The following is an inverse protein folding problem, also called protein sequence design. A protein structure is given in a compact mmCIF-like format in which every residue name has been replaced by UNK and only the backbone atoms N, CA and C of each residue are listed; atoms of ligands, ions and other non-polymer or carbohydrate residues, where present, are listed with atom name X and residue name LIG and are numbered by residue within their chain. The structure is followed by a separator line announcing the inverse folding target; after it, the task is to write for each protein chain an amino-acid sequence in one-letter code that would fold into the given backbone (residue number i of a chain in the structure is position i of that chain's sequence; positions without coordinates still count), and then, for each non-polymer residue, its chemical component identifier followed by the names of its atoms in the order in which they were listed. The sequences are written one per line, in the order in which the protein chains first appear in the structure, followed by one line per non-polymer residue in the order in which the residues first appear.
data_IF_093551600777
#
_entry.id   IF_093551600777
#
_cell.length_a   1.000
_cell.length_b   1.000
_cell.length_c   1.000
_cell.angle_alpha   90.00
_cell.angle_beta   90.00
_cell.angle_gamma   90.00
#
_symmetry.space_group_name_H-M   'P 1'
#
loop_
_entity.id
_entity.type
_entity.pdbx_description
1 polymer ?
#
# COMPACT_ATOMS: atom_id res chain seq x y z
N UNK A 1 -23.59 43.79 29.68
CA UNK A 1 -24.36 42.84 28.74
C UNK A 1 -23.82 41.59 28.41
N UNK A 2 -24.25 40.89 28.75
CA UNK A 2 -23.87 39.34 28.84
C UNK A 2 -24.10 39.14 27.63
N UNK A 3 -22.99 38.54 26.28
CA UNK A 3 -23.36 37.82 25.01
C UNK A 3 -23.88 36.55 25.60
N UNK A 4 -24.68 35.29 24.62
CA UNK A 4 -25.20 35.09 25.06
C UNK A 4 -24.02 33.99 23.65
N UNK A 5 -23.69 32.55 24.49
CA UNK A 5 -22.81 31.74 23.31
C UNK A 5 -23.56 31.15 22.49
N UNK A 6 -23.59 31.20 21.36
CA UNK A 6 -24.50 29.90 20.54
C UNK A 6 -23.50 29.03 19.99
N UNK A 7 -24.21 27.84 21.21
CA UNK A 7 -23.93 26.54 20.76
C UNK A 7 -23.92 25.15 19.80
N UNK A 8 -23.01 25.42 19.63
CA UNK A 8 -22.91 24.76 17.95
C UNK A 8 -23.68 22.95 18.30
N UNK A 9 -24.36 22.68 17.58
CA UNK A 9 -25.61 21.03 18.16
C UNK A 9 -24.25 19.96 17.52
N UNK A 10 -23.59 20.60 16.45
CA UNK A 10 -22.62 19.68 15.72
C UNK A 10 -21.45 19.44 16.63
N UNK A 11 -20.94 19.56 17.73
CA UNK A 11 -20.05 19.76 18.34
C UNK A 11 -20.28 19.04 19.83
N UNK A 12 -19.14 17.75 20.00
CA UNK A 12 -18.79 17.57 21.44
C UNK A 12 -19.23 18.05 22.79
N UNK A 13 -20.11 18.20 23.49
CA UNK A 13 -19.77 18.83 24.62
C UNK A 13 -19.69 18.19 26.12
N UNK A 14 -18.57 18.79 26.99
CA UNK A 14 -18.00 17.57 27.58
C UNK A 14 -16.32 17.88 27.91
N UNK A 15 -15.63 17.26 28.61
CA UNK A 15 -14.40 16.96 28.90
C UNK A 15 -13.55 16.43 27.51
N UNK A 16 -13.44 17.49 26.65
CA UNK A 16 -12.91 16.86 25.62
C UNK A 16 -10.99 16.43 25.60
N UNK A 17 -11.22 15.33 25.29
CA UNK A 17 -9.30 15.07 25.03
C UNK A 17 -8.91 15.51 23.94
N UNK A 18 -7.59 16.02 24.03
CA UNK A 18 -7.21 16.84 22.94
C UNK A 18 -6.41 15.53 22.32
N UNK A 19 -6.87 14.90 21.51
CA UNK A 19 -6.01 13.82 20.62
C UNK A 19 -4.65 14.81 19.77
N UNK A 20 -3.78 14.84 19.41
CA UNK A 20 -2.78 15.19 18.61
C UNK A 20 -2.42 14.46 17.25
N UNK A 21 -2.68 15.14 16.29
CA UNK A 21 -3.11 15.03 14.77
C UNK A 21 -1.44 14.09 14.73
N UNK A 22 -1.84 12.73 14.22
CA UNK A 22 -1.07 11.47 14.25
C UNK A 22 -0.77 10.73 13.09
N UNK A 23 -1.79 11.50 11.85
CA UNK A 23 -2.13 10.78 10.70
C UNK A 23 -0.62 11.75 10.08
N UNK A 24 0.53 10.85 9.62
CA UNK A 24 1.28 11.07 8.80
C UNK A 24 0.91 11.64 7.32
N UNK A 25 1.90 12.40 6.81
CA UNK A 25 1.11 13.23 5.35
C UNK A 25 0.69 12.10 4.14
N UNK A 26 0.40 12.08 3.62
CA UNK A 26 -0.79 10.49 2.52
C UNK A 26 1.17 9.99 1.98
N UNK A 27 1.60 11.14 1.56
CA UNK A 27 3.07 10.84 1.16
C UNK A 27 4.09 10.05 1.56
N UNK A 28 3.27 9.75 3.36
CA UNK A 28 4.25 9.10 4.02
C UNK A 28 3.37 8.10 4.53
N UNK A 29 2.06 7.71 4.16
CA UNK A 29 1.29 6.67 4.31
C UNK A 29 1.94 5.77 3.44
N UNK A 30 2.11 5.84 1.99
CA UNK A 30 2.31 5.14 0.63
C UNK A 30 4.23 5.23 0.51
N UNK A 31 4.85 4.84 1.18
CA UNK A 31 6.09 4.78 0.92
C UNK A 31 6.15 4.53 -0.55
N UNK A 32 7.10 5.04 -2.05
CA UNK A 32 6.91 4.59 -2.80
C UNK A 32 8.09 2.99 -2.79
N UNK A 33 7.24 1.83 -3.44
CA UNK A 33 8.89 1.08 -3.28
C UNK A 33 9.74 1.20 -4.25
N UNK A 34 11.30 1.30 -4.02
CA UNK A 34 12.24 1.27 -5.22
C UNK A 34 12.18 0.19 -5.83
N UNK A 35 11.91 0.41 -6.80
CA UNK A 35 12.08 -0.59 -8.40
C UNK A 35 13.15 -0.85 -9.23
N UNK A 36 14.05 -1.89 -8.57
CA UNK A 36 14.89 -2.06 -9.38
C UNK A 36 14.66 -2.88 -10.92
N UNK A 37 14.98 -2.12 -12.19
CA UNK A 37 15.06 -3.24 -13.24
C UNK A 37 15.63 -3.68 -13.56
N UNK A 38 16.11 -5.34 -13.86
CA UNK A 38 17.21 -6.17 -13.77
C UNK A 38 16.38 -6.91 -15.21
N UNK A 39 18.15 -7.15 -16.00
CA UNK A 39 17.49 -8.72 -16.68
C UNK A 39 17.77 -10.02 -16.94
N UNK A 40 16.99 -10.37 -16.72
CA UNK A 40 17.38 -12.33 -16.04
C UNK A 40 16.92 -13.18 -17.49
N UNK A 41 17.62 -14.10 -17.74
CA UNK A 41 16.98 -15.06 -18.29
C UNK A 41 16.83 -16.03 -17.78
N UNK A 42 14.92 -16.61 -18.47
CA UNK A 42 14.58 -17.57 -17.87
C UNK A 42 13.81 -18.46 -19.33
N UNK A 43 13.31 -20.19 -19.11
CA UNK A 43 13.11 -21.02 -19.36
C UNK A 43 11.84 -19.92 -20.28
N UNK A 44 11.62 -20.59 -21.52
CA UNK A 44 10.55 -20.32 -22.73
C UNK A 44 8.80 -20.51 -21.64
N UNK A 45 9.29 -22.37 -21.06
CA UNK A 45 7.72 -22.89 -20.52
C UNK A 45 7.77 -21.90 -19.27
N UNK A 46 8.61 -21.50 -18.27
CA UNK A 46 8.44 -20.81 -17.45
C UNK A 46 7.57 -19.51 -17.78
N UNK A 47 7.89 -19.02 -18.67
CA UNK A 47 7.33 -17.62 -19.35
C UNK A 47 5.71 -18.14 -19.74
N UNK A 48 5.59 -18.88 -20.67
CA UNK A 48 4.38 -19.59 -20.84
C UNK A 48 3.55 -19.94 -19.70
N UNK A 49 3.81 -20.25 -18.70
CA UNK A 49 3.26 -20.46 -17.87
C UNK A 49 2.47 -19.75 -16.96
N UNK A 50 3.28 -18.48 -16.55
CA UNK A 50 2.81 -17.18 -16.17
C UNK A 50 1.96 -16.21 -17.16
N UNK A 51 2.16 -16.61 -18.13
CA UNK A 51 1.31 -15.57 -19.01
C UNK A 51 -0.10 -16.09 -19.26
N UNK A 52 -0.32 -17.44 -19.04
CA UNK A 52 -1.19 -18.40 -19.05
C UNK A 52 -2.26 -17.93 -17.87
N UNK A 53 -1.86 -18.40 -16.36
CA UNK A 53 -2.00 -17.85 -15.48
C UNK A 53 -2.20 -16.38 -15.28
N UNK A 54 -1.60 -15.76 -15.71
CA UNK A 54 -1.73 -13.77 -15.75
C UNK A 54 -3.28 -13.35 -16.36
N UNK A 55 -3.45 -14.47 -17.64
CA UNK A 55 -4.41 -13.59 -18.07
C UNK A 55 -6.04 -14.26 -17.92
N UNK A 56 -5.74 -15.75 -17.49
CA UNK A 56 -7.11 -16.01 -16.67
C UNK A 56 -7.34 -15.38 -15.14
N UNK A 57 -6.31 -14.83 -14.42
CA UNK A 57 -6.78 -13.60 -13.64
C UNK A 57 -6.46 -12.09 -13.88
N UNK A 58 -6.65 -11.81 -15.06
CA UNK A 58 -6.38 -10.47 -15.15
C UNK A 58 -5.56 -9.40 -14.62
N UNK A 59 -4.31 -9.72 -14.56
CA UNK A 59 -2.98 -9.81 -14.09
C UNK A 59 -1.91 -9.83 -14.75
N UNK A 60 -0.87 -8.86 -14.72
CA UNK A 60 0.51 -8.76 -15.43
C UNK A 60 1.44 -9.70 -15.54
N UNK A 61 1.50 -10.86 -16.44
CA UNK A 61 2.41 -11.59 -15.89
C UNK A 61 4.11 -11.21 -14.88
N UNK A 62 4.28 -10.17 -15.29
CA UNK A 62 5.85 -9.94 -14.82
C UNK A 62 5.30 -9.23 -13.64
N UNK A 63 4.19 -8.99 -12.72
CA UNK A 63 3.30 -8.81 -11.71
C UNK A 63 4.13 -10.31 -10.63
N UNK A 64 3.04 -11.06 -11.21
CA UNK A 64 3.50 -12.40 -10.59
C UNK A 64 4.61 -13.09 -10.76
N UNK A 65 5.85 -12.86 -11.12
CA UNK A 65 6.92 -12.94 -11.42
C UNK A 65 7.73 -12.57 -10.47
N UNK A 66 7.79 -11.19 -10.04
CA UNK A 66 8.33 -10.12 -9.18
C UNK A 66 7.82 -10.59 -7.52
N UNK A 67 6.07 -11.09 -7.34
CA UNK A 67 5.49 -11.49 -6.24
C UNK A 67 6.25 -12.62 -5.44
N UNK A 68 6.71 -13.78 -6.41
CA UNK A 68 7.48 -14.63 -6.55
C UNK A 68 9.00 -14.74 -5.80
N UNK A 69 9.67 -14.00 -6.71
CA UNK A 69 10.92 -13.31 -6.18
C UNK A 69 11.03 -12.44 -5.11
N UNK A 70 9.97 -11.79 -4.58
CA UNK A 70 10.12 -10.85 -3.28
C UNK A 70 9.42 -12.01 -2.40
N UNK A 71 8.68 -12.76 -2.23
CA UNK A 71 8.19 -13.84 -1.32
C UNK A 71 9.42 -14.52 -1.24
N UNK A 72 10.42 -15.42 -2.38
CA UNK A 72 11.80 -16.34 -2.08
C UNK A 72 13.11 -15.34 -1.32
N UNK A 73 12.97 -14.20 -1.66
CA UNK A 73 13.71 -13.33 -0.83
C UNK A 73 13.57 -12.90 0.38
N UNK A 74 12.30 -12.64 0.66
CA UNK A 74 11.50 -12.49 2.27
C UNK A 74 12.22 -13.51 3.16
N UNK A 75 11.35 -14.84 2.28
CA UNK A 75 11.78 -16.04 3.50
C UNK A 75 13.46 -16.46 3.85
N UNK A 76 14.70 -16.45 2.41
CA UNK A 76 15.94 -16.44 3.04
C UNK A 76 16.66 -15.29 3.02
N UNK A 77 16.10 -14.32 2.27
CA UNK A 77 16.95 -13.16 2.79
C UNK A 77 16.90 -12.66 3.96
N UNK A 78 17.89 -12.91 4.43
CA UNK A 78 17.79 -12.26 6.36
C UNK A 78 18.62 -11.19 6.54
#
# INVERSE_FOLDING_TARGET
MKKKRKIDSDRPIGKLTVIPDFLPAPEELFPKSEAQKITILVDKNTVLFFKRTASQHGQKYQRMMREILNRYAKKYGT
#
